data_IF_736636970636
#
_entry.id   IF_736636970636
#
_cell.length_a   1.000
_cell.length_b   1.000
_cell.length_c   1.000
_cell.angle_alpha   90.00
_cell.angle_beta   90.00
_cell.angle_gamma   90.00
#
_symmetry.space_group_name_H-M   'P 1'
#
loop_
_entity.id
_entity.type
_entity.pdbx_description
1 polymer ?
#
# COMPACT_ATOMS: atom_id res chain seq x y z
N UNK A 1 11.28 -19.38 4.62
CA UNK A 1 11.72 -20.47 3.23
C UNK A 1 10.45 -20.16 2.00
N UNK A 2 10.12 -19.04 1.55
CA UNK A 2 9.22 -18.60 0.41
C UNK A 2 9.54 -19.56 -0.81
N UNK A 3 8.96 -21.06 -0.98
CA UNK A 3 8.66 -21.46 -2.27
C UNK A 3 7.27 -21.61 -3.02
N UNK A 4 7.39 -20.22 -3.59
CA UNK A 4 6.85 -19.94 -4.25
C UNK A 4 6.96 -20.35 -5.86
N UNK A 5 6.56 -21.58 -5.87
CA UNK A 5 6.75 -22.25 -7.62
C UNK A 5 5.60 -21.22 -8.37
N UNK A 6 5.55 -20.72 -8.98
CA UNK A 6 5.34 -20.29 -10.07
C UNK A 6 4.95 -21.35 -11.30
N UNK A 7 3.73 -22.38 -11.11
CA UNK A 7 3.50 -23.31 -12.36
C UNK A 7 3.16 -22.78 -13.70
N UNK A 8 4.24 -22.40 -14.29
CA UNK A 8 4.28 -21.56 -15.79
C UNK A 8 3.33 -23.22 -16.60
N UNK A 9 2.34 -22.49 -17.26
CA UNK A 9 1.80 -23.50 -18.44
C UNK A 9 2.94 -23.21 -19.65
N UNK A 10 2.94 -24.30 -20.36
CA UNK A 10 3.63 -24.13 -21.56
C UNK A 10 3.10 -23.54 -22.86
N UNK A 11 3.44 -21.75 -23.54
CA UNK A 11 2.74 -21.21 -24.50
C UNK A 11 1.64 -20.67 -24.13
N UNK A 12 2.02 -19.97 -22.91
CA UNK A 12 0.89 -18.76 -22.50
C UNK A 12 1.91 -17.26 -22.68
N UNK A 13 1.75 -17.19 -23.37
CA UNK A 13 2.31 -15.03 -23.59
C UNK A 13 3.15 -14.74 -22.71
N UNK A 14 4.21 -14.38 -23.11
CA UNK A 14 4.95 -13.42 -21.92
C UNK A 14 4.39 -12.39 -21.44
N UNK A 15 3.65 -12.28 -20.51
CA UNK A 15 2.85 -11.27 -19.84
C UNK A 15 4.05 -10.12 -19.55
N UNK A 16 4.09 -8.89 -20.86
CA UNK A 16 5.23 -7.93 -20.26
C UNK A 16 4.54 -7.05 -19.23
N UNK A 17 4.84 -7.08 -17.94
CA UNK A 17 4.29 -5.36 -17.39
C UNK A 17 5.24 -4.30 -17.38
N UNK A 18 4.86 -3.69 -17.30
CA UNK A 18 5.79 -2.13 -16.96
C UNK A 18 6.51 -1.64 -15.63
N UNK A 19 5.66 -2.24 -14.38
CA UNK A 19 5.98 -1.75 -13.32
C UNK A 19 5.46 -2.60 -12.29
N UNK A 20 6.18 -3.31 -11.26
CA UNK A 20 4.98 -3.94 -9.83
C UNK A 20 5.02 -3.00 -9.02
N UNK A 21 3.57 -3.07 -8.58
CA UNK A 21 3.16 -2.68 -7.24
C UNK A 21 3.37 -3.99 -6.28
N UNK A 22 3.70 -3.53 -4.99
CA UNK A 22 4.19 -4.34 -4.23
C UNK A 22 3.06 -4.40 -2.62
N UNK A 23 2.17 -4.82 -2.66
CA UNK A 23 1.22 -4.78 -1.30
C UNK A 23 1.84 -4.84 -0.18
N UNK A 24 2.28 -4.61 0.30
CA UNK A 24 3.00 -4.87 1.54
C UNK A 24 2.14 -4.60 3.13
N UNK A 25 1.07 -4.28 2.97
CA UNK A 25 -0.03 -3.91 4.09
C UNK A 25 -1.26 -5.37 4.25
N UNK A 26 -1.10 -6.20 3.33
CA UNK A 26 -1.81 -6.95 3.53
C UNK A 26 -2.86 -7.52 4.75
N UNK A 27 -3.64 -7.16 5.39
CA UNK A 27 -3.99 -7.83 6.63
C UNK A 27 -4.77 -9.25 6.69
N UNK A 28 -4.55 -9.98 5.64
CA UNK A 28 -5.07 -11.64 5.24
C UNK A 28 -3.90 -12.12 5.12
N UNK A 29 -2.78 -12.38 5.54
CA UNK A 29 -2.13 -13.24 5.30
C UNK A 29 -1.86 -13.60 7.24
N UNK A 30 -1.65 -14.70 7.39
CA UNK A 30 -1.83 -15.61 8.61
C UNK A 30 -0.43 -15.75 9.06
N UNK A 31 1.00 -15.34 8.42
CA UNK A 31 1.29 -15.07 8.62
C UNK A 31 2.58 -14.19 8.26
N UNK A 32 2.93 -12.74 8.79
CA UNK A 32 4.03 -11.85 8.30
C UNK A 32 3.16 -10.73 8.17
N UNK A 33 1.83 -10.65 7.37
CA UNK A 33 1.66 -9.48 6.66
C UNK A 33 1.28 -8.23 7.54
N UNK A 34 0.52 -8.72 8.60
CA UNK A 34 0.44 -7.05 9.16
C UNK A 34 1.58 -6.49 9.55
N UNK A 35 2.45 -7.78 9.98
CA UNK A 35 3.81 -7.07 10.56
C UNK A 35 4.92 -6.44 9.67
N UNK A 36 4.57 -6.48 8.44
CA UNK A 36 5.79 -6.26 7.43
C UNK A 36 5.62 -4.95 7.10
N UNK A 37 3.80 -4.66 7.27
CA UNK A 37 3.59 -3.11 6.60
C UNK A 37 3.39 -1.92 8.02
N UNK A 38 3.79 -2.81 8.98
CA UNK A 38 4.23 -1.66 10.58
C UNK A 38 5.45 -1.46 10.92
N UNK A 39 6.32 -2.42 10.41
CA UNK A 39 8.08 -2.24 10.72
C UNK A 39 8.86 -1.93 9.58
N UNK A 40 9.47 -0.24 9.87
CA UNK A 40 10.32 0.01 8.94
C UNK A 40 11.20 -0.91 8.23
N UNK A 41 11.78 -1.58 9.32
CA UNK A 41 12.80 -2.34 9.23
C UNK A 41 12.69 -4.04 7.76
N UNK A 42 11.25 -4.22 8.04
CA UNK A 42 10.72 -5.38 7.66
C UNK A 42 10.55 -4.41 5.93
N UNK A 43 10.07 -3.73 6.05
CA UNK A 43 9.11 -2.90 5.15
C UNK A 43 10.94 -2.50 3.69
N UNK A 44 12.41 -2.30 4.84
CA UNK A 44 13.08 -2.03 3.78
C UNK A 44 13.67 -3.09 3.47
N UNK A 45 13.70 -4.37 4.20
CA UNK A 45 14.30 -5.68 3.79
C UNK A 45 13.41 -6.25 2.79
N UNK A 46 12.71 -6.21 3.05
CA UNK A 46 11.46 -6.39 1.49
C UNK A 46 11.80 -6.18 0.48
N UNK A 47 11.72 -4.71 0.23
CA UNK A 47 12.12 -4.26 -0.51
C UNK A 47 13.21 -4.37 -1.19
N UNK A 48 14.39 -4.34 -0.73
CA UNK A 48 15.85 -5.00 -0.85
C UNK A 48 15.78 -6.47 -1.73
N UNK A 49 15.08 -7.22 -1.17
CA UNK A 49 14.82 -8.57 -1.70
C UNK A 49 13.80 -8.48 -2.82
N UNK A 50 13.09 -7.90 -3.31
CA UNK A 50 12.30 -7.45 -4.72
C UNK A 50 13.12 -6.64 -5.47
N UNK A 51 13.82 -5.63 -4.94
CA UNK A 51 14.68 -5.25 -6.11
C UNK A 51 15.85 -5.97 -6.93
N UNK A 52 16.41 -6.93 -5.46
CA UNK A 52 17.45 -8.05 -5.87
C UNK A 52 16.84 -8.64 -7.40
N UNK A 53 15.45 -9.06 -7.52
CA UNK A 53 15.22 -9.86 -8.71
C UNK A 53 14.04 -9.10 -9.24
N UNK A 54 13.90 -8.02 -9.14
CA UNK A 54 12.80 -7.34 -10.01
C UNK A 54 13.53 -6.50 -10.99
N UNK A 55 12.78 -6.64 -12.25
CA UNK A 55 13.73 -5.77 -13.70
C UNK A 55 12.96 -4.82 -13.74
N UNK A 56 11.83 -4.76 -13.29
CA UNK A 56 10.95 -3.35 -13.76
C UNK A 56 11.21 -2.73 -12.72
N UNK A 57 10.58 -1.20 -12.74
CA UNK A 57 9.88 -0.33 -11.95
C UNK A 57 9.37 -0.90 -10.50
N UNK A 58 9.69 -0.87 -9.32
CA UNK A 58 9.03 -1.55 -8.11
C UNK A 58 8.32 -0.46 -7.37
N UNK A 59 6.91 -0.38 -6.96
CA UNK A 59 6.01 0.49 -6.20
C UNK A 59 5.87 -0.25 -5.70
N UNK A 60 6.25 0.46 -3.98
CA UNK A 60 5.59 -0.03 -2.48
C UNK A 60 4.54 0.57 -1.87
N UNK A 61 3.44 -0.06 -1.87
CA UNK A 61 2.07 0.06 -1.47
C UNK A 61 2.19 -0.01 0.28
N UNK A 62 2.18 1.04 0.78
CA UNK A 62 2.23 1.35 1.78
C UNK A 62 0.55 1.44 2.71
N UNK A 63 0.56 0.85 4.01
CA UNK A 63 -0.19 0.84 5.08
C UNK A 63 -0.51 2.08 5.73
N UNK A 64 -1.74 2.44 5.75
CA UNK A 64 -1.91 3.83 6.07
C UNK A 64 -2.34 3.65 8.06
N UNK A 65 -2.54 2.14 8.68
CA UNK A 65 -2.18 1.29 10.25
C UNK A 65 -1.22 1.65 10.32
N UNK A 66 -0.37 2.32 10.38
CA UNK A 66 0.83 3.02 11.22
C UNK A 66 1.27 4.16 12.16
N UNK A 67 2.03 4.22 12.48
CA UNK A 67 2.43 5.50 13.96
C UNK A 67 3.21 6.68 12.87
N UNK A 68 3.93 6.72 12.13
CA UNK A 68 4.63 7.41 11.30
C UNK A 68 4.57 7.05 10.13
N UNK A 69 3.97 6.96 9.21
CA UNK A 69 3.68 7.44 7.24
C UNK A 69 5.16 7.69 6.32
N UNK A 70 5.89 8.36 7.29
CA UNK A 70 6.98 9.09 6.59
C UNK A 70 8.34 8.25 6.94
N UNK A 71 8.37 7.65 8.14
CA UNK A 71 9.46 6.59 8.72
C UNK A 71 9.36 5.10 7.89
N UNK A 72 8.11 4.90 7.45
CA UNK A 72 7.34 3.51 6.37
C UNK A 72 7.81 4.05 5.00
N UNK A 73 7.67 5.38 4.66
CA UNK A 73 7.78 5.50 3.44
C UNK A 73 9.69 5.69 2.79
N UNK A 74 10.50 6.45 4.19
CA UNK A 74 11.83 6.50 3.91
C UNK A 74 12.38 5.09 4.42
N UNK A 75 11.61 4.59 4.67
CA UNK A 75 12.81 2.66 4.63
C UNK A 75 12.59 1.90 3.71
N UNK A 76 11.39 1.89 2.71
CA UNK A 76 10.87 1.89 1.44
C UNK A 76 11.98 2.19 0.18
N UNK A 77 11.93 3.77 0.54
CA UNK A 77 12.99 4.26 -0.41
C UNK A 77 14.85 3.76 -0.05
N UNK A 78 15.07 3.39 1.18
CA UNK A 78 16.14 3.31 1.44
C UNK A 78 16.54 1.77 1.31
N UNK A 79 15.26 0.77 0.90
CA UNK A 79 15.53 -0.51 0.31
C UNK A 79 15.88 -0.50 -0.92
N UNK A 80 15.39 1.12 -2.01
CA UNK A 80 15.45 0.90 -3.55
C UNK A 80 14.19 1.23 -4.03
N UNK A 81 12.81 0.93 -3.41
CA UNK A 81 11.77 1.50 -4.35
C UNK A 81 11.90 2.44 -5.19
N UNK A 82 11.40 2.49 -6.55
CA UNK A 82 11.28 3.45 -7.29
C UNK A 82 9.97 4.44 -7.16
N UNK A 83 9.00 4.00 -6.32
CA UNK A 83 7.80 4.68 -6.24
C UNK A 83 7.42 4.27 -5.04
N UNK A 84 6.59 5.58 -4.48
CA UNK A 84 5.80 4.85 -3.25
C UNK A 84 3.76 5.46 -3.70
N UNK A 85 3.41 4.01 -3.43
CA UNK A 85 2.20 4.38 -3.47
C UNK A 85 1.18 4.56 -2.13
N UNK A 86 0.37 4.99 -1.55
CA UNK A 86 -0.47 5.62 -1.08
C UNK A 86 -1.79 6.01 -0.84
N UNK A 87 -3.09 5.86 -0.12
CA UNK A 87 -3.30 4.49 0.87
C UNK A 87 -3.77 3.14 0.64
N UNK A 88 -2.95 2.15 1.53
CA UNK A 88 -3.96 0.89 1.59
C UNK A 88 -5.27 1.38 2.53
N UNK A 89 -6.27 0.71 2.83
CA UNK A 89 -7.92 0.40 3.61
C UNK A 89 -6.92 0.83 5.24
N UNK A 90 -8.00 1.59 5.61
CA UNK A 90 -7.78 1.77 6.95
C UNK A 90 -8.54 0.53 7.74
N UNK A 91 -8.13 0.32 8.95
CA UNK A 91 -9.16 -1.33 9.53
C UNK A 91 -9.89 -0.68 9.99
N UNK A 92 -11.36 -1.12 9.70
CA UNK A 92 -12.64 -0.81 10.50
C UNK A 92 -13.30 -2.24 10.93
N UNK A 93 -14.77 -1.88 11.56
CA UNK A 93 -15.34 -2.58 12.02
C UNK A 93 -16.98 -2.41 12.11
N UNK A 94 -17.63 -3.43 11.96
CA UNK A 94 -19.17 -3.01 11.79
C UNK A 94 -19.64 -4.44 12.62
N UNK A 95 -20.57 -3.71 13.49
CA UNK A 95 -21.23 -4.60 14.11
C UNK A 95 -22.99 -4.49 13.84
N UNK A 96 -23.62 -5.69 13.69
CA UNK A 96 -25.13 -5.85 13.63
C UNK A 96 -25.78 -5.90 15.00
N UNK A 97 -26.38 -4.32 15.59
CA UNK A 97 -26.83 -4.32 16.97
C UNK A 97 -27.83 -5.28 17.04
N UNK A 98 -29.08 -5.58 15.89
CA UNK A 98 -30.19 -6.35 16.39
C UNK A 98 -29.56 -8.43 15.93
N UNK A 99 -28.40 -8.17 15.47
CA UNK A 99 -28.40 -9.84 16.00
C UNK A 99 -27.51 -9.98 16.97
N UNK A 100 -26.57 -8.87 17.55
CA UNK A 100 -25.54 -9.08 18.05
C UNK A 100 -24.22 -9.35 17.46
N UNK A 101 -24.13 -9.44 16.70
CA UNK A 101 -22.98 -9.78 15.89
C UNK A 101 -21.74 -9.31 15.01
N UNK A 102 -21.00 -9.81 15.02
CA UNK A 102 -20.05 -9.16 13.84
C UNK A 102 -20.72 -9.26 12.24
N UNK A 103 -20.57 -8.45 11.84
CA UNK A 103 -20.88 -8.20 10.02
C UNK A 103 -19.83 -9.17 9.11
N UNK A 104 -18.66 -8.60 9.63
CA UNK A 104 -17.48 -9.16 8.90
C UNK A 104 -16.99 -10.87 9.97
N UNK A 105 -16.96 -11.89 8.88
CA UNK A 105 -16.28 -13.34 9.84
C UNK A 105 -14.96 -12.88 10.07
N UNK A 106 -14.18 -11.60 9.69
CA UNK A 106 -12.71 -11.72 10.38
C UNK A 106 -12.72 -10.16 11.29
N UNK A 107 -14.02 -10.30 11.64
CA UNK A 107 -14.51 -8.98 12.85
C UNK A 107 -13.99 -7.87 12.54
N UNK A 108 -12.98 -7.54 11.58
CA UNK A 108 -12.03 -6.31 10.98
C UNK A 108 -12.28 -6.17 10.00
N UNK A 109 -12.21 -5.68 9.17
CA UNK A 109 -12.38 -5.15 7.25
C UNK A 109 -11.22 -3.69 6.67
N UNK A 110 -11.18 -3.74 5.76
CA UNK A 110 -10.84 -2.67 5.11
C UNK A 110 -11.70 -1.61 5.10
N UNK A 111 -11.57 -0.49 5.59
CA UNK A 111 -12.48 0.92 4.88
C UNK A 111 -12.14 1.95 4.17
N UNK A 112 -12.48 2.21 3.12
CA UNK A 112 -12.43 2.44 2.37
C UNK A 112 -13.30 3.85 1.54
N UNK A 113 -13.47 4.46 0.61
CA UNK A 113 -14.63 5.61 0.01
C UNK A 113 -14.00 7.01 0.46
N UNK A 114 -15.33 7.67 0.41
CA UNK A 114 -14.88 9.05 0.57
C UNK A 114 -14.59 9.39 1.79
N UNK A 115 -14.69 8.93 2.97
CA UNK A 115 -14.65 9.28 4.05
C UNK A 115 -13.24 8.65 4.65
N UNK A 116 -12.38 8.12 3.84
CA UNK A 116 -10.97 7.97 3.98
C UNK A 116 -10.14 9.26 3.59
N UNK A 117 -10.60 9.92 2.55
CA UNK A 117 -9.94 10.86 1.43
C UNK A 117 -9.40 12.07 2.41
N UNK A 118 -9.64 12.46 3.36
CA UNK A 118 -8.66 13.25 4.54
C UNK A 118 -7.09 12.38 4.87
N UNK A 119 -7.64 11.27 5.14
CA UNK A 119 -6.34 10.69 6.10
C UNK A 119 -5.54 10.32 5.10
N UNK A 120 -5.69 9.72 3.41
CA UNK A 120 -5.23 9.87 2.30
C UNK A 120 -4.54 10.96 1.82
N UNK A 121 -4.83 12.34 2.03
CA UNK A 121 -4.22 13.29 1.52
C UNK A 121 -3.11 13.84 2.83
N UNK A 122 -3.02 13.75 3.98
CA UNK A 122 -2.81 14.01 4.68
C UNK A 122 -1.17 13.12 4.50
N UNK A 123 -1.46 11.76 4.83
CA UNK A 123 -0.34 10.98 4.75
C UNK A 123 0.41 11.26 2.99
N UNK A 124 -0.57 11.41 2.08
CA UNK A 124 0.51 11.83 0.71
C UNK A 124 1.46 13.40 1.19
N UNK A 125 0.75 14.02 1.83
CA UNK A 125 1.29 15.22 2.10
C UNK A 125 2.90 15.17 2.88
N UNK A 126 2.43 13.98 4.10
CA UNK A 126 3.95 14.10 4.95
C UNK A 126 5.15 12.53 3.90
N UNK A 127 4.52 11.84 3.64
CA UNK A 127 5.06 11.58 2.43
C UNK A 127 6.03 12.39 1.53
N UNK A 128 5.29 12.62 0.76
CA UNK A 128 5.93 13.53 -0.45
C UNK A 128 6.91 14.40 0.55
N UNK A 129 6.70 14.93 1.44
CA UNK A 129 7.96 15.81 1.88
C UNK A 129 9.04 14.94 2.69
N UNK A 130 9.11 13.57 2.78
CA UNK A 130 9.61 12.70 3.36
C UNK A 130 10.79 12.04 2.78
N UNK A 131 10.59 11.74 1.38
CA UNK A 131 10.92 10.95 0.41
C UNK A 131 11.37 11.87 -1.24
N UNK A 132 12.44 11.57 -1.70
CA UNK A 132 13.16 11.79 -2.97
C UNK A 132 12.03 11.03 -4.49
N UNK A 133 11.66 10.23 -3.95
CA UNK A 133 11.14 9.10 -5.15
C UNK A 133 9.50 9.52 -5.79
N UNK A 134 8.69 9.49 -6.85
CA UNK A 134 7.38 9.81 -6.87
C UNK A 134 6.47 9.13 -5.83
N UNK A 135 5.37 9.69 -5.51
CA UNK A 135 4.09 9.82 -5.29
C UNK A 135 2.83 9.52 -5.58
N UNK A 136 2.66 8.24 -5.48
CA UNK A 136 1.17 7.77 -6.08
C UNK A 136 0.12 7.88 -4.97
N UNK A 137 -0.76 9.05 -4.84
CA UNK A 137 -2.04 9.12 -4.02
C UNK A 137 -2.95 8.35 -4.10
N UNK A 138 -4.02 7.35 -3.30
CA UNK A 138 -4.87 6.53 -3.87
C UNK A 138 -5.77 7.03 -2.05
N UNK A 139 -6.99 6.72 -2.54
CA UNK A 139 -8.14 6.74 -1.41
C UNK A 139 -9.14 8.05 -1.24
N UNK A 140 -10.65 7.40 -1.19
CA UNK A 140 -11.52 7.93 -1.51
C UNK A 140 -11.91 9.16 -2.69
N UNK A 141 -11.25 9.05 -3.55
CA UNK A 141 -11.28 9.99 -5.25
C UNK A 141 -12.29 9.88 -5.47
N UNK A 142 -13.14 11.01 -6.04
CA UNK A 142 -14.73 10.99 -5.94
C UNK A 142 -15.04 11.52 -7.41
N UNK A 143 -13.85 12.87 -7.49
CA UNK A 143 -14.39 14.30 -8.04
C UNK A 143 -12.69 14.21 -8.78
N UNK A 144 -12.50 15.43 -9.81
CA UNK A 144 -11.86 15.73 -10.69
C UNK A 144 -10.43 17.01 -9.33
N UNK A 145 -11.99 17.21 -8.54
CA UNK A 145 -11.40 18.27 -7.47
C UNK A 145 -10.39 17.65 -6.37
N UNK A 146 -11.37 16.13 -5.67
CA UNK A 146 -10.34 15.17 -5.02
C UNK A 146 -8.84 14.68 -5.52
N UNK A 147 -8.85 14.41 -7.11
CA UNK A 147 -7.49 14.00 -7.79
C UNK A 147 -6.54 15.72 -7.44
N UNK A 148 -7.02 16.92 -7.62
CA UNK A 148 -6.38 17.85 -7.50
C UNK A 148 -5.61 18.42 -5.95
N UNK A 149 -6.75 17.63 -4.99
CA UNK A 149 -6.03 17.89 -4.11
C UNK A 149 -4.79 17.00 -3.07
N UNK A 150 -5.02 15.61 -3.96
CA UNK A 150 -3.77 14.76 -3.53
C UNK A 150 -2.61 15.67 -4.00
N UNK A 151 -2.81 16.07 -5.80
CA UNK A 151 -1.43 16.41 -6.69
C UNK A 151 -1.12 17.58 -5.61
N UNK A 152 -1.91 18.66 -5.30
CA UNK A 152 -1.74 19.58 -4.15
C UNK A 152 -0.59 19.50 -2.90
N UNK A 153 -1.19 18.05 -2.50
CA UNK A 153 -0.25 17.63 -1.40
C UNK A 153 0.57 16.82 -1.91
N UNK A 154 1.49 17.21 -2.58
CA UNK A 154 2.75 16.43 -3.26
C UNK A 154 2.77 15.23 -4.32
N UNK A 155 1.42 14.80 -4.31
CA UNK A 155 1.24 13.33 -5.18
C UNK A 155 1.71 13.58 -7.08
N UNK A 156 2.93 12.54 -7.33
CA UNK A 156 3.53 12.55 -8.44
C UNK A 156 2.23 12.28 -9.40
N UNK A 157 1.05 11.28 -9.21
CA UNK A 157 -0.10 10.73 -9.81
C UNK A 157 -0.78 9.89 -8.63
N UNK A 158 -2.75 9.95 -9.05
CA UNK A 158 -3.50 9.22 -8.54
C UNK A 158 -3.98 8.22 -9.11
N UNK A 159 -4.71 7.38 -8.33
CA UNK A 159 -5.36 6.33 -8.55
C UNK A 159 -6.46 5.99 -8.00
#
# INVERSE_FOLDING_TARGET
MFRGRATRRPGSPRCTVDMLEINISCPNVKEGGIAFGQDPKCAEQITKAVKKVAKQPVIMKLSPNVTDIAEMARAVEAGGADVVSLINTLTGMKIDVQKRAFVLANKTGGLSGPAIKPVAVRMVYQTANAVKIPVIGMGGIMTAEDALEFILAGATAVS
#
